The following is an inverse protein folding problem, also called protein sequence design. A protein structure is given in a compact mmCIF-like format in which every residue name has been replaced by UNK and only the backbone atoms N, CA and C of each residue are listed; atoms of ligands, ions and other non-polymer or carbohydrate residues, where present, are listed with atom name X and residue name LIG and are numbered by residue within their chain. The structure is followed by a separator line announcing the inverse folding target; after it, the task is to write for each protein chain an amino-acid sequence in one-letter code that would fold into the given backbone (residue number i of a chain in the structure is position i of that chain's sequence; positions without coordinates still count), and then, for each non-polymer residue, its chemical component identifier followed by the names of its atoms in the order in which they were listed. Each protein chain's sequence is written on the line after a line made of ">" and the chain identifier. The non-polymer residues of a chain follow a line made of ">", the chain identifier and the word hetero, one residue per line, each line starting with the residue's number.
data_IF_158921468375
#
_entry.id   IF_158921468375
#
_cell.length_a   1.000
_cell.length_b   1.000
_cell.length_c   1.000
_cell.angle_alpha   90.00
_cell.angle_beta   90.00
_cell.angle_gamma   90.00
#
_symmetry.space_group_name_H-M   'P 1'
#
loop_
_entity.id
_entity.type
_entity.pdbx_description
1 polymer ?
#
# COMPACT_ATOMS: atom_id res chain seq x y z
N UNK A 1 -9.33 -3.33 -5.88
CA UNK A 1 -9.49 -4.66 -5.59
C UNK A 1 -9.29 -4.61 -3.98
N UNK A 2 -9.86 -5.35 -3.33
CA UNK A 2 -10.41 -5.46 -1.89
C UNK A 2 -9.16 -6.78 -1.72
N UNK A 3 -8.83 -6.86 -0.75
CA UNK A 3 -7.77 -7.98 -0.22
C UNK A 3 -8.97 -9.20 -0.62
N UNK A 4 -10.07 -9.31 -0.25
CA UNK A 4 -11.08 -10.42 -0.16
C UNK A 4 -10.79 -11.11 -2.04
N UNK A 5 -10.60 -10.13 -2.92
CA UNK A 5 -10.74 -10.21 -4.30
C UNK A 5 -9.35 -10.88 -4.20
N UNK A 6 -8.19 -10.00 -3.79
CA UNK A 6 -6.92 -10.33 -4.13
C UNK A 6 -7.00 -12.29 -3.80
N UNK A 7 -7.23 -12.46 -2.45
CA UNK A 7 -7.49 -14.17 -2.62
C UNK A 7 -7.89 -15.02 -3.04
N UNK A 8 -8.90 -14.49 -3.65
CA UNK A 8 -9.97 -15.36 -5.11
C UNK A 8 -9.12 -15.27 -5.99
N UNK A 9 -8.42 -14.38 -6.37
CA UNK A 9 -7.83 -14.40 -7.48
C UNK A 9 -6.46 -15.29 -7.44
N UNK A 10 -5.86 -15.18 -6.18
CA UNK A 10 -4.56 -16.56 -5.93
C UNK A 10 -4.94 -17.55 -5.87
N UNK A 11 -6.05 -17.75 -5.27
CA UNK A 11 -6.48 -19.21 -5.11
C UNK A 11 -7.15 -19.99 -6.52
N UNK A 12 -7.53 -19.24 -7.77
CA UNK A 12 -7.83 -19.62 -8.90
C UNK A 12 -6.86 -20.22 -9.63
N UNK A 13 -5.64 -19.17 -9.57
CA UNK A 13 -4.29 -19.80 -10.38
C UNK A 13 -3.48 -20.72 -9.20
N UNK A 14 -3.86 -20.96 -8.07
CA UNK A 14 -3.37 -21.89 -7.45
C UNK A 14 -4.14 -22.78 -6.78
N UNK A 15 -4.96 -23.66 -8.28
CA UNK A 15 -5.92 -24.40 -7.72
C UNK A 15 -5.60 -26.05 -6.84
N UNK A 16 -4.45 -26.27 -6.56
CA UNK A 16 -3.91 -27.14 -5.28
C UNK A 16 -4.10 -26.96 -4.04
N UNK A 17 -4.55 -25.58 -3.90
CA UNK A 17 -4.10 -24.69 -2.61
C UNK A 17 -5.07 -24.26 -2.34
N UNK A 18 -6.20 -25.11 -0.68
CA UNK A 18 -7.32 -24.68 -0.76
C UNK A 18 -7.55 -22.63 -0.15
N UNK A 19 -8.84 -22.02 -0.58
CA UNK A 19 -9.34 -21.08 -0.46
C UNK A 19 -8.67 -20.52 0.91
N UNK A 20 -8.75 -21.24 2.05
CA UNK A 20 -8.53 -20.85 3.40
C UNK A 20 -6.81 -21.00 3.64
N UNK A 21 -6.10 -21.71 3.32
CA UNK A 21 -4.69 -21.93 2.83
C UNK A 21 -4.31 -20.53 2.23
N UNK A 22 -4.82 -19.93 1.31
CA UNK A 22 -4.56 -19.09 0.36
C UNK A 22 -4.64 -17.67 1.52
N UNK A 23 -5.95 -17.41 2.00
CA UNK A 23 -6.25 -16.76 2.79
C UNK A 23 -5.30 -16.35 3.89
N UNK A 24 -4.84 -17.34 4.66
CA UNK A 24 -3.80 -18.12 5.77
C UNK A 24 -2.48 -17.42 5.25
N UNK A 25 -2.00 -17.41 3.96
CA UNK A 25 -0.68 -17.42 3.54
C UNK A 25 -1.05 -15.68 3.43
N UNK A 26 -1.90 -14.88 2.90
CA UNK A 26 -1.93 -13.40 2.21
C UNK A 26 -1.96 -12.68 3.69
N UNK A 27 -2.71 -13.00 4.64
CA UNK A 27 -2.79 -12.73 6.32
C UNK A 27 -1.19 -12.87 6.64
N UNK A 28 -0.77 -13.81 6.74
CA UNK A 28 0.70 -13.84 7.45
C UNK A 28 1.75 -12.87 6.87
N UNK A 29 1.83 -12.69 5.76
CA UNK A 29 2.57 -11.49 4.79
C UNK A 29 2.11 -10.16 4.88
N UNK A 30 0.78 -9.69 4.90
CA UNK A 30 0.34 -8.64 5.51
C UNK A 30 0.63 -8.68 6.68
N UNK A 31 0.48 -9.29 7.86
CA UNK A 31 0.59 -9.03 9.32
C UNK A 31 2.33 -8.78 9.84
N UNK A 32 3.38 -9.39 8.70
CA UNK A 32 5.02 -9.30 8.47
C UNK A 32 4.96 -7.96 8.38
N UNK A 33 4.35 -7.54 7.33
CA UNK A 33 4.88 -5.76 6.67
C UNK A 33 4.41 -5.29 7.73
N UNK A 34 3.07 -5.47 8.65
CA UNK A 34 2.70 -4.27 9.51
C UNK A 34 3.56 -4.48 10.53
N UNK A 35 4.01 -5.50 11.28
CA UNK A 35 4.76 -5.86 11.79
C UNK A 35 6.01 -5.45 12.10
N UNK A 36 7.06 -5.83 10.87
CA UNK A 36 8.31 -4.78 10.47
C UNK A 36 7.92 -3.44 10.09
N UNK A 37 6.93 -2.82 9.82
CA UNK A 37 7.08 -1.23 9.75
C UNK A 37 6.40 -0.59 11.02
N UNK A 38 5.71 -1.02 11.86
CA UNK A 38 5.62 -0.86 13.41
C UNK A 38 7.21 -0.52 13.66
N UNK A 39 7.71 -1.74 13.88
CA UNK A 39 9.03 -1.48 14.45
C UNK A 39 9.87 -0.63 13.91
N UNK A 40 9.54 0.11 13.06
CA UNK A 40 10.25 0.83 12.06
C UNK A 40 11.42 0.97 10.77
N UNK A 41 10.75 -0.68 10.57
CA UNK A 41 12.06 -1.21 9.47
C UNK A 41 11.08 -0.99 8.53
N UNK A 42 12.37 -0.56 7.39
CA UNK A 42 12.25 -0.74 5.91
C UNK A 42 11.55 -1.72 5.13
N UNK A 43 10.91 -2.16 4.30
CA UNK A 43 10.53 -3.42 3.45
C UNK A 43 10.58 -2.66 1.76
N UNK A 44 11.11 -4.06 1.25
CA UNK A 44 12.06 -3.52 0.14
C UNK A 44 11.74 -4.96 -0.72
N UNK A 45 10.45 -4.74 -1.74
CA UNK A 45 9.84 -5.86 -2.86
C UNK A 45 10.85 -5.34 -4.17
N UNK A 46 12.04 -6.43 -4.11
CA UNK A 46 12.29 -6.00 -5.61
C UNK A 46 11.23 -6.34 -6.97
N UNK A 47 11.29 -5.21 -7.92
CA UNK A 47 10.39 -5.55 -8.78
C UNK A 47 9.43 -4.75 -8.69
N UNK A 48 8.96 -4.08 -7.45
CA UNK A 48 7.64 -4.01 -6.85
C UNK A 48 7.58 -2.35 -6.32
N UNK A 49 8.78 -2.40 -4.89
CA UNK A 49 8.70 -0.92 -4.46
C UNK A 49 8.86 -1.39 -3.21
N UNK A 50 9.03 -0.21 -2.37
CA UNK A 50 9.54 -0.55 -0.97
C UNK A 50 8.75 0.82 -0.05
N UNK A 51 8.08 -0.06 0.98
CA UNK A 51 7.48 0.62 2.05
C UNK A 51 8.71 1.35 3.32
N UNK A 52 8.18 2.79 3.83
CA UNK A 52 9.16 2.92 4.75
C UNK A 52 8.02 4.18 5.75
N UNK A 53 9.01 3.87 6.86
CA UNK A 53 8.00 5.14 7.51
C UNK A 53 8.51 6.77 7.23
N UNK A 54 7.31 7.85 7.66
CA UNK A 54 7.87 9.47 7.16
C UNK A 54 7.21 9.85 8.51
N UNK A 55 8.34 10.61 9.24
CA UNK A 55 7.87 11.40 10.40
C UNK A 55 7.29 12.71 10.19
N UNK A 56 5.84 13.04 10.31
CA UNK A 56 5.42 14.23 10.50
C UNK A 56 5.65 14.97 11.76
N UNK A 57 6.37 16.02 11.50
CA UNK A 57 6.70 16.60 12.83
C UNK A 57 5.08 17.27 13.14
N UNK A 58 4.77 17.35 14.79
CA UNK A 58 3.80 18.37 15.43
C UNK A 58 3.75 19.34 14.87
N UNK A 59 2.64 19.90 14.17
CA UNK A 59 2.27 21.74 14.34
C UNK A 59 1.14 21.92 14.50
N UNK A 60 0.63 23.38 14.09
CA UNK A 60 -0.33 23.80 14.56
C UNK A 60 -1.34 24.06 13.14
N UNK A 61 -2.60 23.27 12.87
CA UNK A 61 -3.62 22.84 12.05
C UNK A 61 -4.40 24.11 12.73
N UNK A 62 -5.37 24.03 11.55
CA UNK A 62 -6.75 25.27 11.37
C UNK A 62 -7.91 24.25 10.86
N UNK A 63 -8.82 24.23 12.36
CA UNK A 63 -10.36 23.96 12.37
C UNK A 63 -10.95 24.19 10.77
N UNK A 64 -11.23 23.74 9.86
CA UNK A 64 -12.14 24.42 8.51
C UNK A 64 -13.32 25.25 8.60
N UNK A 65 -14.00 24.53 9.38
CA UNK A 65 -15.23 24.77 9.87
C UNK A 65 -15.63 25.93 11.03
N UNK A 66 -14.50 25.85 12.55
CA UNK A 66 -14.66 27.44 13.30
C UNK A 66 -13.79 28.26 13.09
N UNK A 67 -12.52 27.98 12.37
CA UNK A 67 -11.36 28.34 11.99
C UNK A 67 -10.54 28.37 12.99
N UNK A 68 -10.48 27.54 14.46
CA UNK A 68 -9.56 28.00 15.49
C UNK A 68 -8.52 26.79 15.19
N UNK A 69 -7.53 27.20 15.73
CA UNK A 69 -6.07 26.54 15.92
C UNK A 69 -6.46 25.21 16.56
N UNK A 70 -5.68 24.25 16.36
CA UNK A 70 -5.81 22.88 16.53
C UNK A 70 -4.40 22.20 16.41
N UNK A 71 -3.67 22.28 17.33
CA UNK A 71 -2.05 21.30 17.81
C UNK A 71 -2.47 19.98 17.44
N UNK A 72 -1.77 20.12 16.22
CA UNK A 72 -1.40 18.08 15.43
C UNK A 72 -0.20 17.52 16.11
N UNK A 73 -0.26 16.41 17.30
CA UNK A 73 0.66 15.83 17.16
C UNK A 73 1.38 15.14 16.13
N UNK A 74 3.25 15.22 16.47
CA UNK A 74 4.06 14.41 15.42
C UNK A 74 3.48 12.95 15.57
N UNK A 75 3.62 12.66 14.11
CA UNK A 75 3.45 10.95 13.96
C UNK A 75 4.11 10.40 12.70
N UNK A 76 4.45 9.11 12.59
CA UNK A 76 4.57 8.32 11.60
C UNK A 76 3.32 8.00 10.85
N UNK A 77 3.84 8.28 9.72
CA UNK A 77 2.77 7.59 8.51
C UNK A 77 3.78 6.62 7.79
N UNK A 78 3.01 5.60 6.76
CA UNK A 78 3.73 4.53 6.45
C UNK A 78 3.88 5.17 4.79
N UNK A 79 4.66 5.18 3.93
CA UNK A 79 5.06 5.96 2.71
C UNK A 79 6.37 4.54 1.90
N UNK A 80 5.04 4.76 0.94
CA UNK A 80 5.14 3.56 -0.49
C UNK A 80 5.76 4.16 -1.57
N UNK A 81 6.88 3.79 -2.17
CA UNK A 81 7.68 4.49 -2.90
C UNK A 81 7.82 2.75 -4.31
N UNK A 82 7.14 3.70 -5.36
CA UNK A 82 6.85 2.36 -6.20
C UNK A 82 8.61 2.12 -6.70
N UNK A 83 8.68 0.62 -7.44
CA UNK A 83 9.72 0.56 -7.93
C UNK A 83 10.42 0.82 -9.61
N UNK A 84 10.65 1.12 -10.24
CA UNK A 84 10.82 1.41 -12.08
C UNK A 84 10.06 0.48 -12.58
N UNK A 85 10.22 -0.64 -12.32
CA UNK A 85 9.14 -1.74 -13.04
C UNK A 85 7.77 -1.46 -12.69
N UNK A 86 7.18 -1.47 -11.79
CA UNK A 86 5.52 -1.07 -11.34
C UNK A 86 5.59 0.40 -12.05
N UNK A 87 6.57 1.17 -11.80
CA UNK A 87 5.79 2.80 -12.11
C UNK A 87 6.07 2.57 -13.88
N UNK A 88 7.02 1.95 -14.56
CA UNK A 88 6.87 1.86 -16.09
C UNK A 88 5.38 1.25 -16.63
N UNK A 89 5.44 -0.15 -16.05
CA UNK A 89 4.28 -1.23 -16.55
C UNK A 89 2.53 0.00 -16.35
N UNK A 90 2.57 0.26 -14.61
CA UNK A 90 1.38 1.26 -14.56
C UNK A 90 0.97 2.48 -15.92
N UNK A 91 2.64 2.92 -16.34
CA UNK A 91 2.71 4.08 -17.15
C UNK A 91 2.09 3.41 -18.28
N UNK A 92 2.32 2.41 -18.77
CA UNK A 92 1.97 1.72 -20.25
C UNK A 92 0.20 1.21 -20.45
N UNK A 93 0.10 0.87 -19.03
CA UNK A 93 -1.35 0.54 -19.09
C UNK A 93 -2.61 1.28 -18.98
N UNK A 94 -2.08 2.75 -18.42
CA UNK A 94 -2.56 3.22 -18.29
C UNK A 94 -2.72 4.26 -19.41
N UNK A 95 -1.75 4.42 -19.90
CA UNK A 95 -1.23 5.26 -21.47
C UNK A 95 -2.44 4.59 -22.39
N UNK A 96 -2.51 3.66 -22.75
CA UNK A 96 -3.71 2.50 -23.37
C UNK A 96 -5.29 3.23 -22.95
N UNK A 97 -5.01 3.06 -21.97
CA UNK A 97 -6.54 3.45 -21.72
C UNK A 97 -7.33 4.74 -21.44
N UNK A 98 -5.82 5.54 -21.67
CA UNK A 98 -6.35 7.25 -21.62
C UNK A 98 -5.87 7.44 -23.39
N UNK A 99 -5.91 6.37 -24.38
CA UNK A 99 -5.73 6.98 -26.13
C UNK A 99 -6.76 6.95 -26.43
N UNK A 100 -6.98 8.66 -26.87
CA UNK A 100 -8.42 8.46 -27.38
C UNK A 100 -8.80 8.19 -28.16
N UNK A 101 -9.87 7.45 -28.70
CA UNK A 101 -10.66 6.76 -29.65
C UNK A 101 -10.78 8.00 -30.66
N UNK A 102 -9.96 7.95 -31.88
CA UNK A 102 -10.18 8.85 -33.11
C UNK A 102 -11.05 7.59 -34.28
#
# INVERSE_FOLDING_TARGET
>A
MTKSELIERIATRQAQLSTKDVELAIKCVIDQMVNGLAAGNRIEIRGFGSFSLHYRAARTGRNPKTGEQVQLSGKHVPHFKPGKELRERVNVESAKQDTPSI
#
